data_IF_018362534745
#
_entry.id   IF_018362534745
#
_cell.length_a   1.000
_cell.length_b   1.000
_cell.length_c   1.000
_cell.angle_alpha   90.00
_cell.angle_beta   90.00
_cell.angle_gamma   90.00
#
_symmetry.space_group_name_H-M   'P 1'
#
loop_
_entity.id
_entity.type
_entity.pdbx_description
1 polymer ?
#
# COMPACT_ATOMS: atom_id res chain seq x y z
N UNK A 1 26.46 -30.17 1.48
CA UNK A 1 24.96 -30.05 2.02
C UNK A 1 24.96 -28.62 1.87
N UNK A 2 23.78 -28.56 0.98
CA UNK A 2 23.49 -26.73 0.05
C UNK A 2 23.09 -25.98 1.17
N UNK A 3 23.79 -24.38 1.29
CA UNK A 3 23.60 -23.18 2.11
C UNK A 3 22.92 -22.36 1.18
N UNK A 4 22.05 -21.52 1.88
CA UNK A 4 21.17 -20.18 1.38
C UNK A 4 22.50 -19.59 1.01
N UNK A 5 22.59 -19.07 -0.06
CA UNK A 5 23.89 -17.89 -0.09
C UNK A 5 23.14 -16.08 0.77
N UNK A 6 22.41 -15.97 0.66
CA UNK A 6 21.61 -15.13 1.78
C UNK A 6 22.12 -15.05 3.12
N UNK A 7 21.67 -16.00 3.92
CA UNK A 7 21.36 -16.26 5.51
C UNK A 7 22.56 -17.17 6.21
N UNK A 8 22.86 -18.42 4.92
CA UNK A 8 23.98 -19.27 5.11
C UNK A 8 23.33 -20.29 6.26
N UNK A 9 21.93 -20.54 6.38
CA UNK A 9 21.31 -21.83 7.10
C UNK A 9 21.25 -22.46 5.91
N UNK A 10 21.50 -23.83 6.35
CA UNK A 10 20.84 -25.09 5.81
C UNK A 10 19.03 -25.42 4.93
N UNK A 11 19.53 -25.62 3.92
CA UNK A 11 18.38 -25.74 3.32
C UNK A 11 17.08 -26.52 3.82
N UNK A 12 16.24 -26.56 3.67
CA UNK A 12 14.92 -27.91 4.09
C UNK A 12 13.86 -27.41 2.75
N UNK A 13 13.22 -28.11 3.15
CA UNK A 13 11.90 -28.58 2.20
C UNK A 13 10.52 -27.51 3.29
N UNK A 14 10.71 -26.85 3.83
CA UNK A 14 9.65 -25.79 4.70
C UNK A 14 10.11 -24.27 4.78
N UNK A 15 10.35 -24.07 5.70
CA UNK A 15 11.21 -22.56 5.77
C UNK A 15 12.25 -22.10 4.57
N UNK A 16 12.82 -23.24 4.83
CA UNK A 16 14.26 -22.63 3.78
C UNK A 16 14.27 -23.85 3.12
N UNK A 17 13.32 -23.97 2.07
CA UNK A 17 12.95 -24.43 0.92
C UNK A 17 13.92 -23.64 -0.09
N UNK A 18 14.42 -24.45 -1.09
CA UNK A 18 15.53 -24.09 -1.73
C UNK A 18 15.11 -23.44 -2.99
N UNK A 19 15.37 -22.14 -3.23
CA UNK A 19 14.83 -21.22 -4.43
C UNK A 19 15.97 -20.99 -5.46
N UNK A 20 16.32 -21.22 -6.38
CA UNK A 20 17.29 -21.08 -7.56
C UNK A 20 16.37 -20.36 -8.67
N UNK A 21 17.31 -18.87 -8.95
CA UNK A 21 16.63 -18.34 -10.12
C UNK A 21 16.76 -19.03 -11.38
N UNK A 22 15.93 -18.44 -11.98
CA UNK A 22 16.13 -19.61 -13.90
C UNK A 22 17.30 -18.80 -14.33
N UNK A 23 17.88 -17.33 -14.01
CA UNK A 23 18.87 -16.53 -14.89
C UNK A 23 19.96 -16.66 -14.11
N UNK A 24 20.21 -17.00 -13.48
CA UNK A 24 21.92 -17.05 -12.89
C UNK A 24 21.82 -18.00 -11.63
N UNK A 25 23.30 -18.02 -11.10
CA UNK A 25 23.40 -19.03 -10.14
C UNK A 25 23.40 -18.89 -8.54
N UNK A 26 22.47 -17.93 -8.28
CA UNK A 26 21.81 -17.36 -6.81
C UNK A 26 21.40 -18.83 -6.47
N UNK A 27 21.61 -19.44 -5.07
CA UNK A 27 20.32 -20.13 -4.86
C UNK A 27 20.10 -19.62 -3.58
N UNK A 28 18.95 -19.02 -3.05
CA UNK A 28 18.19 -18.41 -1.87
C UNK A 28 17.01 -19.41 -1.23
N UNK A 29 16.94 -19.38 0.16
CA UNK A 29 16.01 -20.02 0.81
C UNK A 29 14.45 -19.02 0.56
N UNK A 30 13.25 -19.67 0.56
CA UNK A 30 12.01 -19.31 0.69
C UNK A 30 11.90 -17.95 1.17
N UNK A 31 12.55 -18.11 2.78
CA UNK A 31 12.11 -17.46 3.56
C UNK A 31 13.20 -15.73 3.56
N UNK A 32 14.23 -15.90 2.77
CA UNK A 32 15.12 -14.93 1.91
C UNK A 32 14.45 -14.23 1.29
N UNK A 33 13.90 -15.03 -0.03
CA UNK A 33 13.08 -14.37 -1.31
C UNK A 33 11.88 -13.84 -0.76
N UNK A 34 11.17 -14.78 -0.04
CA UNK A 34 10.08 -13.61 0.29
C UNK A 34 10.33 -12.10 0.73
N UNK A 35 11.46 -12.33 1.93
CA UNK A 35 11.54 -11.02 2.83
C UNK A 35 12.23 -10.11 1.94
N UNK A 36 13.17 -10.36 0.78
CA UNK A 36 13.44 -9.77 -0.02
C UNK A 36 12.31 -8.68 -1.05
N UNK A 37 11.42 -9.73 -1.56
CA UNK A 37 9.89 -9.40 -2.47
C UNK A 37 9.42 -8.04 -1.96
N UNK A 38 9.09 -8.42 -0.18
CA UNK A 38 8.43 -7.46 0.18
C UNK A 38 9.11 -6.18 0.19
N UNK A 39 10.48 -5.98 0.11
CA UNK A 39 11.11 -5.14 -0.29
C UNK A 39 11.47 -3.83 -0.98
N UNK A 40 11.00 -4.66 -1.94
CA UNK A 40 10.75 -4.07 -3.50
C UNK A 40 9.52 -3.06 -3.82
N UNK A 41 10.35 -2.24 -4.22
CA UNK A 41 8.99 -0.93 -4.85
C UNK A 41 8.92 -1.45 -6.33
N UNK A 42 9.78 -2.25 -6.79
CA UNK A 42 9.54 -2.26 -8.61
C UNK A 42 9.00 -4.01 -8.74
N UNK A 43 8.98 -4.17 -9.57
CA UNK A 43 8.50 -5.96 -9.90
C UNK A 43 9.34 -6.63 -9.28
N UNK A 44 8.89 -7.99 -8.78
CA UNK A 44 9.66 -8.82 -8.39
C UNK A 44 10.80 -9.29 -9.62
N UNK A 45 11.97 -9.22 -8.83
CA UNK A 45 13.25 -9.57 -9.46
C UNK A 45 14.20 -10.68 -8.91
N UNK A 46 14.92 -10.87 -8.98
CA UNK A 46 16.29 -11.36 -8.66
C UNK A 46 16.90 -10.92 -7.73
N UNK A 47 17.37 -10.73 -6.68
CA UNK A 47 18.96 -9.89 -6.06
C UNK A 47 20.14 -10.07 -6.54
N UNK A 48 20.40 -10.88 -7.20
CA UNK A 48 21.76 -11.23 -8.07
C UNK A 48 21.85 -10.30 -9.37
N UNK A 49 21.09 -10.91 -10.41
CA UNK A 49 20.86 -10.92 -11.33
C UNK A 49 19.79 -9.45 -12.06
N UNK A 50 19.08 -8.86 -11.51
CA UNK A 50 17.75 -8.81 -11.27
C UNK A 50 16.97 -8.32 -12.40
N UNK A 51 17.12 -9.65 -12.93
CA UNK A 51 15.99 -10.11 -14.49
C UNK A 51 14.76 -10.51 -13.49
N UNK A 52 13.69 -10.26 -14.44
CA UNK A 52 12.63 -9.95 -13.30
C UNK A 52 12.08 -11.41 -13.48
N UNK A 53 11.36 -12.03 -11.99
CA UNK A 53 11.08 -13.45 -12.04
C UNK A 53 9.51 -13.38 -12.52
N UNK A 54 8.76 -14.39 -13.27
CA UNK A 54 7.30 -14.60 -13.70
C UNK A 54 6.51 -14.69 -12.75
N UNK A 55 5.41 -14.87 -13.07
CA UNK A 55 4.47 -15.50 -11.70
C UNK A 55 4.41 -16.97 -11.07
N UNK A 56 4.49 -17.25 -12.78
CA UNK A 56 4.83 -18.77 -12.17
C UNK A 56 5.99 -19.17 -11.53
N UNK A 57 7.11 -18.94 -11.56
CA UNK A 57 8.11 -18.48 -10.65
C UNK A 57 8.07 -18.33 -9.29
N UNK A 58 7.69 -17.40 -8.98
CA UNK A 58 6.84 -16.85 -7.61
C UNK A 58 6.00 -17.64 -6.96
N UNK A 59 4.71 -18.35 -7.96
CA UNK A 59 3.76 -19.10 -7.10
C UNK A 59 4.55 -20.33 -6.72
N UNK A 60 5.66 -21.04 -7.60
CA UNK A 60 6.49 -22.57 -7.16
C UNK A 60 6.59 -22.26 -6.24
N UNK A 61 7.30 -21.35 -5.36
CA UNK A 61 7.90 -21.33 -3.77
C UNK A 61 7.07 -20.67 -2.58
N UNK A 62 6.53 -19.80 -3.33
CA UNK A 62 5.35 -19.03 -2.22
C UNK A 62 3.96 -19.72 -1.31
N UNK A 63 4.06 -19.55 -0.42
CA UNK A 63 2.81 -20.38 -0.04
C UNK A 63 1.85 -18.83 -0.42
N UNK A 64 0.02 -19.97 -0.46
CA UNK A 64 -1.17 -19.05 -1.46
C UNK A 64 -1.07 -17.98 -0.56
N UNK A 65 -0.92 -18.36 1.07
CA UNK A 65 -1.51 -17.23 2.20
C UNK A 65 -0.20 -15.88 1.61
N UNK A 66 1.03 -16.22 1.36
CA UNK A 66 1.82 -14.83 1.01
C UNK A 66 1.76 -14.10 0.17
N UNK A 67 1.61 -15.31 -0.86
CA UNK A 67 1.11 -13.96 -2.72
C UNK A 67 -0.76 -13.58 -2.25
N UNK A 68 -1.42 -14.16 -1.37
CA UNK A 68 -2.71 -13.39 -1.71
C UNK A 68 -2.64 -12.39 -0.62
N UNK A 69 -1.95 -12.56 0.39
CA UNK A 69 -2.13 -11.40 1.65
C UNK A 69 -1.15 -10.82 1.60
N UNK A 70 0.28 -10.83 1.66
CA UNK A 70 1.85 -9.96 2.42
C UNK A 70 1.90 -9.30 0.80
N UNK A 71 2.68 -10.24 -0.18
CA UNK A 71 2.31 -9.86 -1.48
C UNK A 71 1.72 -8.84 -2.10
N UNK A 72 0.13 -9.21 -2.14
CA UNK A 72 -0.66 -8.49 -2.41
C UNK A 72 -0.63 -7.11 -1.74
N UNK A 73 -0.83 -7.25 -0.70
CA UNK A 73 -0.72 -5.99 -0.28
C UNK A 73 0.20 -5.17 0.12
N UNK A 74 1.39 -5.65 -0.34
CA UNK A 74 2.37 -4.98 -0.72
C UNK A 74 2.91 -4.24 -2.00
N UNK A 75 2.23 -4.60 -2.79
CA UNK A 75 2.32 -4.47 -3.78
C UNK A 75 1.03 -3.38 -3.95
N UNK A 76 -0.14 -3.33 -3.42
CA UNK A 76 -0.88 -2.54 -3.10
C UNK A 76 -0.67 -1.12 -2.95
N UNK A 77 0.09 -1.10 -1.75
CA UNK A 77 0.78 0.02 -1.07
C UNK A 77 1.40 0.50 -1.99
N UNK A 78 2.58 -0.06 -2.41
CA UNK A 78 3.62 0.15 -3.24
C UNK A 78 3.05 1.52 -4.35
N UNK A 79 2.04 0.85 -5.33
CA UNK A 79 1.12 1.30 -6.28
C UNK A 79 0.87 2.58 -6.11
N UNK A 80 -0.14 2.58 -4.69
CA UNK A 80 -1.22 3.42 -4.25
C UNK A 80 0.17 4.71 -3.85
N UNK A 81 1.35 4.60 -3.37
CA UNK A 81 2.05 5.61 -3.00
C UNK A 81 2.68 6.30 -4.07
N UNK A 82 3.10 5.20 -4.81
CA UNK A 82 3.58 5.95 -6.44
C UNK A 82 2.66 6.78 -7.05
N UNK A 83 0.86 6.56 -6.69
CA UNK A 83 0.63 7.10 -7.65
C UNK A 83 -0.06 8.47 -6.45
N UNK A 84 -0.23 8.55 -5.25
CA UNK A 84 -0.06 9.71 -4.68
C UNK A 84 1.40 10.40 -4.77
N UNK A 85 2.13 10.56 -5.55
CA UNK A 85 3.97 10.62 -5.54
C UNK A 85 3.59 11.49 -7.30
N UNK A 86 2.81 10.87 -7.84
CA UNK A 86 2.07 11.42 -9.40
C UNK A 86 1.24 12.60 -9.74
N UNK A 87 0.58 12.78 -8.01
CA UNK A 87 -0.30 14.21 -8.00
C UNK A 87 -0.16 15.27 -7.53
N UNK A 88 1.19 15.89 -7.11
CA UNK A 88 1.29 16.90 -5.68
C UNK A 88 0.79 18.30 -6.87
N UNK A 89 0.46 18.14 -7.63
CA UNK A 89 -0.14 19.24 -8.63
C UNK A 89 -1.94 19.69 -8.12
N UNK A 90 -2.28 18.83 -8.47
CA UNK A 90 -3.99 18.81 -8.07
C UNK A 90 -4.03 18.65 -6.19
N UNK A 91 -3.26 18.07 -5.72
CA UNK A 91 -3.55 17.97 -4.34
C UNK A 91 -3.80 19.44 -3.60
N UNK A 92 -3.43 20.38 -3.35
CA UNK A 92 -3.76 21.68 -3.14
C UNK A 92 -5.35 21.87 -3.69
N UNK A 93 -5.56 21.80 -4.65
CA UNK A 93 -7.20 22.17 -5.32
C UNK A 93 -7.91 21.33 -4.75
N UNK A 94 -7.53 20.10 -4.24
CA UNK A 94 -8.39 19.07 -4.04
C UNK A 94 -8.52 19.93 -2.39
N UNK A 95 -7.65 19.92 -1.84
CA UNK A 95 -7.97 20.26 -0.01
C UNK A 95 -8.30 21.76 -0.10
N UNK A 96 -8.17 22.81 -0.87
CA UNK A 96 -9.32 23.93 -1.20
C UNK A 96 -10.67 23.80 -1.24
N UNK A 97 -10.90 22.41 -2.06
CA UNK A 97 -12.50 22.13 -2.57
C UNK A 97 -13.09 21.19 -1.10
N UNK A 98 -12.19 20.23 -0.31
CA UNK A 98 -12.51 20.19 0.92
C UNK A 98 -12.56 20.55 2.08
N UNK A 99 -11.75 21.98 2.13
CA UNK A 99 -11.83 22.88 3.21
C UNK A 99 -13.33 23.81 2.61
N UNK A 100 -13.57 24.23 1.64
CA UNK A 100 -14.30 24.60 1.09
C UNK A 100 -15.96 24.41 1.93
N UNK A 101 -15.98 22.34 1.34
CA UNK A 101 -17.08 22.03 1.88
C UNK A 101 -17.31 21.57 3.69
N UNK A 102 -16.49 21.99 4.46
CA UNK A 102 -16.50 21.76 5.55
C UNK A 102 -16.84 23.37 5.74
N UNK A 103 -16.32 23.84 5.18
CA UNK A 103 -16.77 25.90 5.90
C UNK A 103 -18.35 25.80 5.57
N UNK A 104 -18.90 25.14 4.90
CA UNK A 104 -19.97 25.76 3.69
C UNK A 104 -21.05 24.63 4.57
N UNK A 105 -20.52 23.64 5.62
CA UNK A 105 -21.38 22.87 6.13
C UNK A 105 -21.31 23.11 7.60
N UNK A 106 -20.20 23.76 8.05
CA UNK A 106 -20.52 24.94 9.65
C UNK A 106 -20.99 26.02 9.41
N UNK A 107 -21.19 26.64 7.99
CA UNK A 107 -21.84 27.72 7.85
C UNK A 107 -23.68 27.48 8.06
N UNK A 108 -23.81 26.19 7.40
CA UNK A 108 -25.51 25.78 7.34
C UNK A 108 -25.61 25.48 9.19
N UNK A 109 -25.13 24.52 10.02
CA UNK A 109 -25.48 23.99 11.28
C UNK A 109 -25.35 25.84 12.15
N UNK A 110 -24.62 26.70 11.94
CA UNK A 110 -24.40 27.76 12.33
C UNK A 110 -25.79 28.76 12.43
N UNK A 111 -26.27 28.64 11.01
CA UNK A 111 -27.50 29.28 10.47
C UNK A 111 -29.03 28.66 11.15
N UNK A 112 -28.60 27.17 11.35
CA UNK A 112 -29.40 26.79 11.83
C UNK A 112 -29.81 26.79 13.61
N UNK A 113 -28.69 26.80 14.06
CA UNK A 113 -28.40 27.41 15.63
C UNK A 113 -28.90 28.68 16.06
N UNK A 114 -28.59 29.89 14.88
CA UNK A 114 -29.40 30.89 15.12
C UNK A 114 -30.84 31.11 14.83
N UNK A 115 -31.16 30.62 14.11
CA UNK A 115 -32.92 30.31 13.73
C UNK A 115 -33.53 29.48 14.95
N UNK A 116 -32.66 28.77 15.41
CA UNK A 116 -33.48 27.85 17.10
C UNK A 116 -33.62 28.65 18.38
N UNK A 117 -32.19 29.58 18.59
CA UNK A 117 -32.43 30.78 19.26
C UNK A 117 -32.88 31.88 18.91
N UNK A 118 -32.97 32.30 17.93
CA UNK A 118 -34.46 33.01 17.63
C UNK A 118 -35.51 32.33 17.63
N UNK A 119 -36.27 31.55 17.26
CA UNK A 119 -37.43 30.88 18.42
C UNK A 119 -37.39 30.75 19.23
N UNK A 120 -37.22 30.36 19.58
CA UNK A 120 -36.83 30.60 21.47
C UNK A 120 -36.63 31.58 22.01
N UNK A 121 -36.51 32.83 21.70
CA UNK A 121 -36.56 34.28 21.73
C UNK A 121 -37.73 34.94 21.29
N UNK A 122 -38.88 34.04 21.22
CA UNK A 122 -40.00 34.65 20.18
C UNK A 122 -39.65 35.89 19.70
N UNK A 123 -38.24 35.66 18.56
CA UNK A 123 -38.13 37.07 17.57
C UNK A 123 -38.48 36.96 16.40
N UNK A 124 -39.60 37.43 15.68
CA UNK A 124 -40.19 37.16 14.34
C UNK A 124 -38.89 37.25 13.87
N UNK A 125 -38.42 36.97 12.56
CA UNK A 125 -37.86 37.34 11.57
C UNK A 125 -38.81 37.54 10.58
N UNK A 126 -38.11 39.52 10.50
CA UNK A 126 -38.59 39.88 9.32
C UNK A 126 -37.36 40.04 8.29
N UNK A 127 -37.82 38.74 7.67
CA UNK A 127 -36.70 39.31 6.24
C UNK A 127 -37.89 39.94 5.58
N UNK A 128 -36.23 40.98 4.90
CA UNK A 128 -36.78 42.13 4.26
C UNK A 128 -37.27 41.61 2.74
#
# INVERSE_FOLDING_TARGET
MECCDVCCDKLNKTTHKKVKCPYCDLISCKSCSQRYLLTLIDDPHCMNCKKLWNREFIDSFCTIKFRNVDLKKHRENTLFERQKLLMPATQPAVERIITMRTLRTQIRDVKKQILNIQRDLGLSIHTP
#
